data_IF_468867199859
#
_entry.id   IF_468867199859
#
_cell.length_a   1.000
_cell.length_b   1.000
_cell.length_c   1.000
_cell.angle_alpha   90.00
_cell.angle_beta   90.00
_cell.angle_gamma   90.00
#
_symmetry.space_group_name_H-M   'P 1'
#
loop_
_entity.id
_entity.type
_entity.pdbx_description
1 polymer ?
#
# COMPACT_ATOMS: atom_id res chain seq x y z
N UNK A 1 -15.40 4.45 -2.34
CA UNK A 1 -13.95 4.53 -1.76
C UNK A 1 -13.68 5.60 -0.35
N UNK A 2 -12.98 5.15 0.41
CA UNK A 2 -13.01 5.58 1.68
C UNK A 2 -11.94 6.93 1.06
N UNK A 3 -12.28 8.18 2.57
CA UNK A 3 -11.70 9.37 1.89
C UNK A 3 -10.81 9.14 2.02
N UNK A 4 -9.91 9.03 2.63
CA UNK A 4 -8.40 8.95 2.90
C UNK A 4 -7.35 8.24 2.03
N UNK A 5 -8.45 7.19 0.89
CA UNK A 5 -7.81 6.68 -0.24
C UNK A 5 -7.89 7.62 -1.27
N UNK A 6 -9.45 8.15 -1.55
CA UNK A 6 -8.80 8.73 -2.14
C UNK A 6 -8.39 10.16 -2.46
N UNK A 7 -8.27 10.79 -1.08
CA UNK A 7 -7.13 12.23 -0.90
C UNK A 7 -5.64 11.19 -1.55
N UNK A 8 -5.51 10.01 -1.17
CA UNK A 8 -3.62 9.62 -1.81
C UNK A 8 -3.98 9.55 -2.85
N UNK A 9 -4.75 8.75 -3.64
CA UNK A 9 -5.15 8.94 -5.16
C UNK A 9 -4.85 10.28 -5.94
N UNK A 10 -6.08 11.16 -5.48
CA UNK A 10 -5.75 12.31 -5.78
C UNK A 10 -4.42 13.04 -6.05
N UNK A 11 -3.65 13.39 -4.55
CA UNK A 11 -2.73 13.86 -4.47
C UNK A 11 -1.43 12.81 -5.40
N UNK A 12 -1.31 11.99 -5.67
CA UNK A 12 -0.71 11.02 -6.42
C UNK A 12 -0.38 11.54 -7.70
N UNK A 13 -2.03 12.03 -8.31
CA UNK A 13 -2.50 12.70 -9.48
C UNK A 13 -1.38 13.42 -9.63
N UNK A 14 -1.90 14.51 -8.54
CA UNK A 14 -1.70 15.52 -8.66
C UNK A 14 0.31 15.62 -8.71
N UNK A 15 0.43 15.02 -8.44
CA UNK A 15 2.02 14.98 -8.45
C UNK A 15 2.71 14.04 -9.80
N UNK A 16 1.71 14.49 -10.93
CA UNK A 16 1.66 13.59 -11.93
C UNK A 16 1.50 12.39 -12.40
N UNK A 17 1.16 11.53 -11.61
CA UNK A 17 1.12 10.54 -11.36
C UNK A 17 -0.39 9.16 -11.87
N UNK A 18 -0.65 9.16 -13.08
CA UNK A 18 -1.85 8.69 -13.43
C UNK A 18 -2.26 7.70 -12.84
N UNK A 19 -2.99 7.17 -11.76
CA UNK A 19 -2.77 6.05 -11.43
C UNK A 19 -3.71 5.02 -11.74
N UNK A 20 -4.71 5.24 -12.60
CA UNK A 20 -5.60 4.76 -13.60
C UNK A 20 -5.03 3.82 -15.30
N UNK A 21 -4.01 4.13 -15.12
CA UNK A 21 -3.15 3.29 -15.74
C UNK A 21 -2.13 2.57 -15.07
N UNK A 22 -1.98 2.74 -13.67
CA UNK A 22 -1.79 1.42 -12.85
C UNK A 22 -2.26 0.51 -12.55
N UNK A 23 -3.73 0.70 -11.91
CA UNK A 23 -5.26 0.29 -11.62
C UNK A 23 -5.68 -0.73 -12.16
N UNK A 24 -5.21 -1.03 -13.51
CA UNK A 24 -5.20 -1.56 -14.73
C UNK A 24 -4.69 -2.73 -14.26
N UNK A 25 -3.42 -2.73 -13.48
CA UNK A 25 -2.86 -3.95 -13.66
C UNK A 25 -2.84 -4.63 -11.77
N UNK A 26 -3.09 -3.75 -11.14
CA UNK A 26 -2.95 -3.55 -9.15
C UNK A 26 -3.88 -4.70 -9.01
N UNK A 27 -4.90 -4.74 -9.04
CA UNK A 27 -6.11 -5.73 -8.08
C UNK A 27 -5.85 -7.42 -8.57
N UNK A 28 -5.71 -7.70 -9.96
CA UNK A 28 -5.98 -8.64 -10.14
C UNK A 28 -4.28 -9.64 -9.90
N UNK A 29 -3.37 -8.80 -9.34
CA UNK A 29 -2.10 -9.32 -9.18
C UNK A 29 -1.26 -9.40 -7.35
N UNK A 30 -2.77 -9.25 -7.10
CA UNK A 30 -2.39 -9.35 -5.40
C UNK A 30 -2.85 -10.46 -4.99
N UNK A 31 -2.02 -11.22 -4.34
CA UNK A 31 -2.04 -12.70 -3.68
C UNK A 31 -3.40 -12.74 -3.13
N UNK A 32 -3.59 -11.88 -1.98
CA UNK A 32 -4.00 -11.55 -0.71
C UNK A 32 -3.83 -10.12 -0.72
N UNK A 33 -5.90 -9.70 0.01
CA UNK A 33 -6.29 -8.91 0.18
C UNK A 33 -6.64 -8.54 1.69
N UNK A 34 -6.29 -7.99 2.85
CA UNK A 34 -6.98 -7.83 4.09
C UNK A 34 -7.39 -6.69 4.45
N UNK A 35 -9.01 -6.05 4.33
CA UNK A 35 -9.49 -4.76 4.54
C UNK A 35 -9.42 -4.53 5.81
N UNK A 36 -8.90 -2.89 6.16
CA UNK A 36 -9.23 -2.69 7.22
C UNK A 36 -10.26 -3.01 7.75
N UNK A 37 -9.48 -3.06 9.23
CA UNK A 37 -10.48 -3.12 10.79
C UNK A 37 -9.85 -2.45 11.78
N UNK A 38 -11.45 -2.04 12.46
CA UNK A 38 -11.44 -1.30 13.93
C UNK A 38 -9.73 -1.55 14.70
N UNK A 39 -10.06 -3.18 14.77
CA UNK A 39 -9.11 -4.24 15.51
C UNK A 39 -7.62 -3.88 15.53
N UNK A 40 -7.38 -4.10 14.21
CA UNK A 40 -6.12 -4.33 14.00
C UNK A 40 -5.57 -2.40 12.97
N UNK A 41 -5.96 -1.82 13.04
CA UNK A 41 -6.28 -0.13 12.47
C UNK A 41 -5.43 0.08 11.20
N UNK A 42 -5.14 -1.15 10.30
CA UNK A 42 -4.79 -1.39 9.55
C UNK A 42 -5.60 -2.14 8.16
N UNK A 43 -4.97 -1.78 6.92
CA UNK A 43 -5.42 -2.77 5.78
C UNK A 43 -3.98 -3.05 5.07
N UNK A 44 -3.92 -4.23 4.44
CA UNK A 44 -2.75 -4.70 3.65
C UNK A 44 -2.76 -5.61 2.66
N UNK A 45 -1.98 -5.73 1.67
CA UNK A 45 -2.50 -6.00 0.19
C UNK A 45 -0.88 -6.99 -0.11
N UNK A 46 -0.97 -8.35 -0.29
CA UNK A 46 0.57 -9.40 -0.77
C UNK A 46 -0.02 -8.84 -2.33
N UNK A 47 1.41 -8.88 -2.84
CA UNK A 47 1.49 -9.34 -4.53
C UNK A 47 2.93 -9.90 -4.86
N UNK A 48 3.06 -10.75 -5.08
CA UNK A 48 3.64 -11.71 -5.71
C UNK A 48 5.10 -10.61 -6.72
N UNK A 49 6.03 -11.02 -6.28
CA UNK A 49 7.42 -10.12 -7.22
C UNK A 49 7.94 -10.66 -8.14
N UNK A 50 7.41 -10.52 -9.35
CA UNK A 50 7.57 -11.39 -10.61
C UNK A 50 9.01 -10.94 -11.09
N UNK A 51 9.65 -10.83 -10.09
CA UNK A 51 11.19 -10.49 -10.34
C UNK A 51 12.14 -11.61 -9.69
N UNK A 52 11.63 -11.24 -7.98
CA UNK A 52 12.15 -12.59 -7.01
C UNK A 52 12.20 -13.63 -6.82
N UNK A 53 10.31 -13.86 -7.36
CA UNK A 53 9.42 -15.27 -7.09
C UNK A 53 8.91 -14.50 -5.40
N UNK A 54 9.74 -13.75 -4.92
CA UNK A 54 8.79 -14.13 -3.72
C UNK A 54 7.62 -12.89 -3.22
N UNK A 55 7.39 -12.31 -2.04
CA UNK A 55 6.08 -11.73 -2.06
C UNK A 55 6.32 -10.47 -1.66
N UNK A 56 6.23 -9.54 -1.95
CA UNK A 56 5.69 -8.03 -1.69
C UNK A 56 4.32 -7.41 -0.37
N UNK A 57 5.12 -6.96 0.96
CA UNK A 57 3.58 -6.77 1.65
C UNK A 57 3.60 -5.03 1.98
N UNK A 58 2.52 -4.72 1.15
CA UNK A 58 2.07 -3.37 1.23
C UNK A 58 1.22 -3.43 2.82
N UNK A 59 1.15 -2.02 3.70
CA UNK A 59 0.56 -2.31 4.57
C UNK A 59 0.02 -0.16 4.70
N UNK A 60 -1.29 0.01 4.97
CA UNK A 60 -1.82 1.47 5.53
C UNK A 60 -2.47 1.33 6.65
N UNK A 61 -2.41 1.92 7.13
CA UNK A 61 -3.08 2.22 8.73
C UNK A 61 -2.52 3.25 9.58
N UNK A 62 -2.85 3.42 11.06
CA UNK A 62 -2.09 4.49 11.78
C UNK A 62 -0.60 4.37 12.11
N UNK A 63 -0.23 5.28 12.51
CA UNK A 63 0.94 5.21 12.29
C UNK A 63 1.50 4.72 13.49
N UNK A 64 1.36 5.07 14.63
CA UNK A 64 1.82 4.09 15.98
C UNK A 64 1.96 2.85 15.54
N UNK A 65 0.49 2.09 15.03
CA UNK A 65 0.46 0.99 14.71
C UNK A 65 1.69 0.43 13.74
N UNK A 66 1.90 0.70 12.35
CA UNK A 66 2.74 0.68 11.47
C UNK A 66 4.08 0.59 11.85
N UNK A 67 4.14 1.83 12.73
CA UNK A 67 5.66 2.00 13.22
C UNK A 67 6.14 1.31 14.27
N UNK A 68 5.50 0.53 14.85
CA UNK A 68 5.50 -0.43 16.09
C UNK A 68 6.09 -2.31 15.53
N UNK A 69 5.69 -1.92 14.51
CA UNK A 69 5.85 -3.23 13.20
C UNK A 69 6.90 -3.10 12.37
N UNK A 70 7.41 -1.77 12.34
CA UNK A 70 9.06 -1.75 11.42
C UNK A 70 10.07 -1.64 12.47
N UNK A 71 11.17 -2.45 12.05
CA UNK A 71 12.46 -2.61 12.59
C UNK A 71 13.32 -1.98 11.61
N UNK A 72 13.18 -1.30 10.74
CA UNK A 72 14.04 -0.40 10.25
C UNK A 72 13.67 1.14 9.69
N UNK A 73 14.28 1.76 9.47
CA UNK A 73 13.79 2.96 8.21
C UNK A 73 14.89 3.07 7.05
N UNK A 74 13.94 3.76 5.87
CA UNK A 74 14.96 3.95 4.66
C UNK A 74 15.13 5.23 4.99
N UNK A 75 16.81 5.98 4.48
CA UNK A 75 17.09 6.89 4.74
C UNK A 75 16.72 7.89 3.66
N UNK A 76 17.47 9.23 3.01
CA UNK A 76 17.29 9.90 1.91
C UNK A 76 18.23 9.17 0.83
N UNK A 77 18.80 8.00 0.96
CA UNK A 77 20.10 7.55 0.51
C UNK A 77 19.54 6.23 -0.28
N UNK A 78 18.27 5.62 0.22
CA UNK A 78 17.67 4.46 0.10
C UNK A 78 18.06 3.56 1.02
#
# INVERSE_FOLDING_TARGET
GNKTDCALLAFAYDLGYDYRETVKFSLADAEKAIPFSSERKRATVVVRDPTSGGYTVFVKGASEIILSLCSKKIGLDG
#
